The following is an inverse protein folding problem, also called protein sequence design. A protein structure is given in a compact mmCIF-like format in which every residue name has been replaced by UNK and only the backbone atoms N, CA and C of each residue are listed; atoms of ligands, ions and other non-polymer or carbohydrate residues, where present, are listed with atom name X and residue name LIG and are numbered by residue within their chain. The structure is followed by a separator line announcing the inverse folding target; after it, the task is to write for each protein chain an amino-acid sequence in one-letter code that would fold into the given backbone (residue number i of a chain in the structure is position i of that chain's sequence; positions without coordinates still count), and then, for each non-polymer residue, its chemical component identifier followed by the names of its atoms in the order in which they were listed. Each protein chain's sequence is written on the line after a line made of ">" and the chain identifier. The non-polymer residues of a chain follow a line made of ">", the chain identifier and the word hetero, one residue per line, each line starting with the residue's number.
data_IF_858940419834
#
_entry.id   IF_858940419834
#
_cell.length_a   1.000
_cell.length_b   1.000
_cell.length_c   1.000
_cell.angle_alpha   90.00
_cell.angle_beta   90.00
_cell.angle_gamma   90.00
#
_symmetry.space_group_name_H-M   'P 1'
#
loop_
_entity.id
_entity.type
_entity.pdbx_description
1 polymer ?
#
# COMPACT_ATOMS: atom_id res chain seq x y z
N UNK A 1 -11.38 22.49 -15.41
CA UNK A 1 -9.88 22.17 -16.67
C UNK A 1 -8.77 23.21 -16.40
N UNK A 2 -9.26 24.27 -15.98
CA UNK A 2 -7.56 25.32 -15.61
C UNK A 2 -7.12 25.71 -14.57
N UNK A 3 -7.09 24.87 -13.56
CA UNK A 3 -6.10 25.21 -11.91
C UNK A 3 -5.40 23.97 -12.18
N UNK A 4 -5.06 22.91 -13.10
CA UNK A 4 -3.49 22.34 -12.94
C UNK A 4 -2.40 22.81 -13.88
N UNK A 5 -3.43 23.65 -14.93
CA UNK A 5 -1.85 24.33 -15.49
C UNK A 5 -1.64 25.55 -15.31
N UNK A 6 -2.24 25.89 -14.06
CA UNK A 6 -1.65 27.09 -13.27
C UNK A 6 -0.79 26.61 -12.42
N UNK A 7 -0.41 25.13 -11.51
CA UNK A 7 -0.08 24.74 -10.33
C UNK A 7 1.29 24.34 -10.98
N UNK A 8 2.04 24.30 -11.88
CA UNK A 8 3.62 24.21 -12.18
C UNK A 8 4.22 25.87 -11.93
N UNK A 9 5.11 25.60 -11.20
CA UNK A 9 5.89 26.29 -10.05
C UNK A 9 6.71 27.47 -10.73
N UNK A 10 7.40 28.54 -10.39
CA UNK A 10 7.71 29.52 -11.04
C UNK A 10 8.49 29.10 -12.35
N UNK A 11 8.70 29.89 -13.20
CA UNK A 11 9.37 29.38 -14.57
C UNK A 11 10.68 28.58 -14.37
N UNK A 12 11.55 29.57 -13.35
CA UNK A 12 13.08 28.52 -12.93
C UNK A 12 12.93 27.21 -12.71
N UNK A 13 11.26 26.53 -11.77
CA UNK A 13 11.53 25.25 -11.79
C UNK A 13 10.87 24.60 -12.72
N UNK A 14 10.11 24.85 -13.64
CA UNK A 14 10.01 24.31 -14.56
C UNK A 14 11.50 24.01 -15.70
N UNK A 15 11.89 25.11 -16.22
CA UNK A 15 13.13 24.60 -16.58
C UNK A 15 14.01 23.38 -16.41
N UNK A 16 13.98 23.28 -14.69
CA UNK A 16 14.90 22.34 -14.41
C UNK A 16 13.76 21.00 -13.96
N UNK A 17 12.66 21.10 -14.09
CA UNK A 17 11.43 19.87 -14.26
C UNK A 17 11.91 19.48 -15.80
N UNK A 18 12.06 20.29 -16.70
CA UNK A 18 12.05 19.97 -18.50
C UNK A 18 13.80 19.27 -18.08
N UNK A 19 14.65 20.08 -17.50
CA UNK A 19 15.95 18.68 -17.94
C UNK A 19 15.96 17.85 -17.12
N UNK A 20 15.41 17.55 -15.75
CA UNK A 20 14.85 15.84 -15.33
C UNK A 20 14.52 14.99 -16.03
N UNK A 21 13.37 15.20 -17.31
CA UNK A 21 12.77 14.09 -17.93
C UNK A 21 13.99 13.32 -18.94
N UNK A 22 14.71 14.47 -19.42
CA UNK A 22 15.76 13.92 -20.29
C UNK A 22 16.69 12.77 -19.88
N UNK A 23 16.70 13.13 -18.41
CA UNK A 23 17.85 11.88 -17.01
C UNK A 23 17.69 10.66 -17.55
N UNK A 24 16.46 10.25 -17.64
CA UNK A 24 16.13 8.71 -18.29
C UNK A 24 16.65 8.35 -19.15
N UNK A 25 16.31 9.60 -20.25
CA UNK A 25 16.58 9.52 -21.58
C UNK A 25 18.03 9.11 -21.97
N UNK A 26 18.77 9.85 -21.32
CA UNK A 26 20.04 10.30 -21.27
C UNK A 26 20.84 9.44 -20.75
N UNK A 27 20.49 8.29 -19.50
CA UNK A 27 20.69 7.41 -19.14
C UNK A 27 20.93 6.30 -20.03
N UNK A 28 19.62 6.21 -20.84
CA UNK A 28 18.95 4.85 -22.05
C UNK A 28 20.40 5.17 -22.69
N UNK A 29 20.24 6.23 -23.16
CA UNK A 29 21.13 6.60 -24.21
C UNK A 29 22.46 6.32 -23.96
N UNK A 30 23.10 6.71 -22.86
CA UNK A 30 24.55 6.75 -22.33
C UNK A 30 24.91 4.90 -22.55
N UNK A 31 23.74 4.00 -21.71
CA UNK A 31 24.44 2.80 -21.67
C UNK A 31 23.87 2.02 -22.74
N UNK A 32 22.74 1.84 -23.63
CA UNK A 32 22.37 1.26 -24.55
C UNK A 32 22.72 2.10 -25.71
N UNK A 33 23.26 3.01 -26.17
CA UNK A 33 23.71 4.18 -27.22
C UNK A 33 22.62 4.37 -28.57
N UNK A 34 21.28 3.88 -28.10
CA UNK A 34 20.13 4.19 -28.89
C UNK A 34 18.98 5.34 -27.70
N UNK A 35 17.97 5.67 -28.57
CA UNK A 35 16.78 5.92 -28.05
C UNK A 35 15.92 5.00 -27.28
N UNK A 36 15.47 4.93 -26.13
CA UNK A 36 14.67 3.98 -26.06
C UNK A 36 13.09 4.30 -26.58
N UNK A 37 12.46 2.89 -27.05
CA UNK A 37 10.95 3.09 -27.27
C UNK A 37 9.93 3.55 -25.55
N UNK A 38 9.33 4.33 -26.69
CA UNK A 38 8.03 4.61 -25.13
C UNK A 38 7.66 3.47 -24.09
N UNK A 39 7.80 2.41 -24.33
CA UNK A 39 7.16 1.46 -23.44
C UNK A 39 8.56 1.11 -22.86
N UNK A 40 9.69 1.47 -23.22
CA UNK A 40 10.98 1.19 -22.43
C UNK A 40 11.37 2.42 -21.42
N UNK A 41 11.30 3.11 -21.38
CA UNK A 41 10.70 4.81 -21.20
C UNK A 41 10.10 4.52 -20.06
N UNK A 42 8.47 4.20 -20.12
CA UNK A 42 7.53 3.79 -19.14
C UNK A 42 7.74 2.81 -18.34
N UNK A 43 8.69 1.66 -18.72
CA UNK A 43 9.17 0.11 -17.66
C UNK A 43 10.13 0.95 -16.71
N UNK A 44 10.84 1.94 -17.20
CA UNK A 44 12.13 2.70 -16.35
C UNK A 44 11.05 3.48 -15.15
N UNK A 45 10.47 4.30 -15.68
CA UNK A 45 9.58 5.29 -14.57
C UNK A 45 8.75 4.27 -13.99
N UNK A 46 7.70 3.26 -14.37
CA UNK A 46 7.34 2.33 -13.47
C UNK A 46 7.80 1.54 -12.45
N UNK A 47 9.38 0.68 -12.47
CA UNK A 47 9.75 0.62 -11.87
C UNK A 47 11.16 1.90 -10.56
N UNK A 48 11.14 2.36 -11.18
CA UNK A 48 11.54 3.54 -10.46
C UNK A 48 10.78 4.65 -9.61
N UNK A 49 9.17 4.42 -9.54
CA UNK A 49 8.61 5.17 -9.00
C UNK A 49 8.28 4.92 -7.59
N UNK A 50 8.83 6.12 -6.76
CA UNK A 50 8.74 6.09 -5.38
C UNK A 50 8.05 5.75 -4.31
N UNK A 51 8.52 4.25 -3.63
CA UNK A 51 7.62 4.11 -2.38
C UNK A 51 7.43 5.41 -1.42
N UNK A 52 6.68 6.51 -1.91
CA UNK A 52 6.86 7.55 -0.99
C UNK A 52 5.58 7.53 -0.11
N UNK A 53 5.28 8.18 0.98
CA UNK A 53 4.39 7.69 1.73
C UNK A 53 3.10 8.48 1.48
N UNK A 54 3.53 9.49 0.55
CA UNK A 54 2.76 10.30 -0.28
C UNK A 54 1.68 9.80 -1.29
N UNK A 55 2.50 8.73 -1.82
CA UNK A 55 1.43 7.71 -2.91
C UNK A 55 0.57 6.65 -2.55
N UNK A 56 -0.68 6.62 -2.53
CA UNK A 56 -1.07 5.70 -1.97
C UNK A 56 -0.36 4.31 -2.64
N UNK A 57 -0.26 3.38 -1.39
CA UNK A 57 0.44 1.98 -1.69
C UNK A 57 0.66 1.46 -3.56
N UNK A 58 1.43 1.84 -4.31
CA UNK A 58 1.60 1.64 -5.91
C UNK A 58 1.90 0.55 -6.16
N UNK A 59 1.71 -0.58 -6.64
CA UNK A 59 2.34 -1.83 -7.01
C UNK A 59 3.93 -1.75 -7.54
N UNK A 60 5.05 -2.07 -7.17
CA UNK A 60 6.51 -1.90 -8.24
C UNK A 60 6.25 -3.05 -8.89
N UNK A 61 6.53 -2.79 -10.18
CA UNK A 61 6.27 -1.90 -10.74
C UNK A 61 5.16 -1.51 -11.17
N UNK A 62 4.83 -0.08 -11.25
CA UNK A 62 3.43 0.27 -11.40
C UNK A 62 3.37 0.62 -13.00
N UNK A 63 1.68 -0.16 -12.76
CA UNK A 63 1.67 -0.64 -14.63
C UNK A 63 1.08 0.61 -15.26
N UNK A 64 2.04 1.42 -16.02
CA UNK A 64 1.82 2.68 -16.94
C UNK A 64 1.52 2.29 -18.39
N UNK A 65 0.20 2.52 -18.81
CA UNK A 65 -0.44 2.54 -20.09
C UNK A 65 0.07 4.04 -20.89
N UNK A 66 0.33 4.22 -22.25
CA UNK A 66 -0.03 5.33 -23.19
C UNK A 66 -1.13 5.34 -23.98
N UNK A 67 -1.95 6.36 -24.54
CA UNK A 67 -2.86 6.34 -25.31
C UNK A 67 -2.39 7.34 -26.35
N UNK A 68 -1.98 7.12 -27.83
CA UNK A 68 -1.91 7.60 -28.74
C UNK A 68 -2.62 8.70 -29.23
N UNK A 69 -2.07 9.88 -30.06
CA UNK A 69 -3.12 10.67 -30.77
C UNK A 69 -4.34 9.41 -31.50
N UNK A 70 -5.94 9.72 -31.72
CA UNK A 70 -6.32 9.12 -32.69
C UNK A 70 -7.08 8.06 -31.71
N UNK A 71 -6.42 7.67 -30.45
CA UNK A 71 -7.59 7.32 -29.46
C UNK A 71 -6.83 5.78 -29.59
N UNK A 72 -5.59 5.33 -30.07
CA UNK A 72 -4.77 4.14 -30.08
C UNK A 72 -4.02 3.47 -28.67
N UNK A 73 -4.05 3.07 -28.31
CA UNK A 73 -3.63 2.01 -26.86
C UNK A 73 -1.95 1.30 -27.46
N UNK A 74 -1.42 2.56 -26.93
CA UNK A 74 0.26 1.90 -27.56
C UNK A 74 0.70 0.33 -26.77
N UNK A 75 0.49 -0.57 -27.72
CA UNK A 75 0.15 -1.97 -27.29
C UNK A 75 2.02 -2.50 -26.78
N UNK A 76 2.64 -1.52 -25.76
CA UNK A 76 3.70 -2.49 -25.00
C UNK A 76 3.38 -2.86 -23.92
N UNK A 77 3.15 -4.59 -24.63
CA UNK A 77 2.44 -5.04 -23.32
C UNK A 77 3.96 -6.23 -22.88
N UNK A 78 4.30 -5.63 -21.83
CA UNK A 78 5.63 -6.28 -21.13
C UNK A 78 5.55 -7.86 -21.06
N UNK A 79 4.23 -7.85 -20.97
CA UNK A 79 3.88 -9.53 -21.12
C UNK A 79 4.58 -10.24 -22.58
N UNK A 80 4.76 -9.64 -23.41
CA UNK A 80 5.07 -10.47 -24.89
C UNK A 80 6.73 -10.24 -25.21
N UNK A 81 7.29 -10.43 -23.91
CA UNK A 81 8.51 -11.30 -24.91
C UNK A 81 9.61 -10.60 -26.18
N UNK A 82 9.68 -9.66 -26.28
CA UNK A 82 11.36 -8.45 -26.43
C UNK A 82 11.71 -8.65 -24.98
N UNK A 83 12.92 -8.88 -25.09
CA UNK A 83 13.82 -8.61 -24.29
C UNK A 83 13.88 -7.23 -24.27
N UNK A 84 12.99 -6.29 -23.26
CA UNK A 84 13.53 -4.99 -23.73
C UNK A 84 14.54 -4.58 -23.06
N UNK A 85 15.76 -3.81 -23.74
CA UNK A 85 17.05 -3.19 -23.42
C UNK A 85 17.19 -3.30 -22.04
N UNK A 86 15.37 -2.48 -21.42
CA UNK A 86 15.50 -2.09 -19.96
C UNK A 86 16.27 -2.84 -19.23
N UNK A 87 16.36 -4.20 -19.38
CA UNK A 87 16.97 -5.18 -18.49
C UNK A 87 18.67 -4.97 -18.13
N UNK A 88 19.11 -4.25 -19.22
CA UNK A 88 20.59 -4.58 -19.76
C UNK A 88 21.36 -2.78 -19.19
N UNK A 89 19.94 -2.11 -18.77
CA UNK A 89 20.36 -1.02 -17.83
C UNK A 89 20.96 -1.26 -16.16
N UNK A 90 21.97 -0.56 -16.19
CA UNK A 90 22.43 -0.31 -14.23
C UNK A 90 21.66 0.07 -13.44
N UNK A 91 21.86 0.17 -12.30
CA UNK A 91 21.07 0.38 -11.00
C UNK A 91 20.83 2.29 -11.17
N UNK A 92 21.92 2.68 -12.24
CA UNK A 92 22.40 4.27 -11.59
C UNK A 92 20.67 4.89 -12.59
N UNK A 93 20.85 4.58 -13.78
CA UNK A 93 19.53 4.95 -15.05
C UNK A 93 18.19 4.84 -13.57
N UNK A 94 17.48 3.64 -13.05
CA UNK A 94 16.98 3.67 -12.39
C UNK A 94 16.78 5.03 -10.82
N UNK A 95 17.88 4.93 -10.08
CA UNK A 95 18.29 5.35 -8.91
C UNK A 95 17.69 7.53 -9.37
N UNK A 96 18.60 7.54 -10.55
CA UNK A 96 18.48 8.94 -10.82
C UNK A 96 16.84 9.15 -11.43
N UNK A 97 16.22 8.00 -11.93
CA UNK A 97 14.55 8.17 -12.74
C UNK A 97 14.04 8.50 -11.09
N UNK A 98 14.65 7.77 -9.75
CA UNK A 98 13.48 7.53 -8.65
C UNK A 98 13.80 9.47 -8.25
N UNK A 99 15.36 9.78 -8.04
CA UNK A 99 15.02 11.01 -7.14
C UNK A 99 15.09 12.01 -8.14
N UNK A 100 14.20 12.25 -9.53
CA UNK A 100 13.26 12.95 -9.85
C UNK A 100 12.38 12.58 -10.05
N UNK A 101 11.68 11.33 -9.95
CA UNK A 101 9.69 11.19 -9.92
C UNK A 101 9.49 11.37 -8.21
N UNK A 102 10.67 11.72 -7.57
CA UNK A 102 10.59 12.14 -5.84
C UNK A 102 10.19 13.25 -5.93
N UNK A 103 10.97 14.00 -6.44
CA UNK A 103 10.99 15.48 -6.76
C UNK A 103 9.44 16.43 -7.14
N UNK A 104 9.13 15.33 -8.27
CA UNK A 104 8.00 16.15 -9.27
C UNK A 104 6.60 15.43 -8.40
N UNK A 105 6.44 14.36 -7.64
CA UNK A 105 5.25 14.01 -7.06
C UNK A 105 5.36 15.33 -5.57
N UNK A 106 6.70 15.52 -4.72
CA UNK A 106 6.75 16.68 -3.90
C UNK A 106 6.16 17.63 -4.41
N UNK A 107 7.02 18.11 -6.01
CA UNK A 107 5.98 19.36 -6.64
C UNK A 107 5.08 19.26 -7.03
N UNK A 108 4.10 18.32 -7.02
CA UNK A 108 2.41 18.09 -7.06
C UNK A 108 1.55 18.25 -5.93
N UNK A 109 2.34 17.58 -4.83
CA UNK A 109 1.57 17.57 -3.59
C UNK A 109 1.05 18.92 -2.70
N UNK A 110 1.99 19.71 -2.43
CA UNK A 110 1.12 21.15 -2.59
C UNK A 110 -0.19 21.66 -2.80
N UNK A 111 -0.92 20.83 -3.74
CA UNK A 111 -2.39 21.15 -4.34
C UNK A 111 -2.80 20.14 -4.20
N UNK A 112 -2.83 18.92 -3.10
CA UNK A 112 -3.19 18.12 -3.10
C UNK A 112 -3.36 18.21 -1.06
N UNK A 113 -4.85 18.21 -0.54
CA UNK A 113 -5.23 18.32 0.97
C UNK A 113 -4.84 16.26 1.38
N UNK A 114 -4.07 16.02 1.15
CA UNK A 114 -3.15 14.75 1.52
C UNK A 114 -2.48 13.44 0.41
N UNK A 115 -2.96 12.52 0.05
CA UNK A 115 -2.18 11.38 -0.60
C UNK A 115 -2.38 11.67 -1.78
N UNK A 116 -1.52 11.98 -2.76
CA UNK A 116 -1.55 12.45 -4.42
C UNK A 116 -2.45 11.52 -4.70
N UNK A 117 -3.07 11.72 -5.52
CA UNK A 117 -3.75 10.64 -6.56
C UNK A 117 -2.92 10.23 -7.92
N UNK A 118 -2.87 8.48 -8.25
CA UNK A 118 -1.83 7.84 -8.90
C UNK A 118 -2.59 8.94 -10.70
N UNK A 119 -3.37 9.23 -10.56
CA UNK A 119 -3.35 10.02 -12.12
C UNK A 119 -3.18 11.52 -11.93
N UNK A 120 -3.10 12.21 -10.89
CA UNK A 120 -2.22 13.26 -11.07
C UNK A 120 -0.98 13.00 -10.91
N UNK A 121 0.11 12.29 -10.72
CA UNK A 121 1.23 11.88 -11.14
C UNK A 121 1.19 11.34 -12.79
N UNK A 122 0.41 10.49 -12.70
CA UNK A 122 0.24 10.26 -14.84
C UNK A 122 0.21 11.77 -15.52
N UNK A 123 -0.56 12.39 -15.39
CA UNK A 123 -0.60 13.67 -15.72
C UNK A 123 0.57 14.58 -15.89
N UNK A 124 1.11 14.37 -14.89
CA UNK A 124 2.71 15.21 -14.50
C UNK A 124 3.56 14.77 -15.21
N UNK A 125 3.38 13.38 -15.47
CA UNK A 125 4.52 12.61 -16.31
C UNK A 125 3.88 12.89 -17.75
N UNK A 126 2.89 13.01 -18.15
CA UNK A 126 2.55 13.26 -19.84
C UNK A 126 2.43 15.01 -19.75
N UNK A 127 2.37 15.43 -18.71
CA UNK A 127 3.09 16.95 -19.41
C UNK A 127 4.45 17.16 -19.31
N UNK A 128 5.03 17.06 -18.71
CA UNK A 128 6.39 16.63 -18.64
C UNK A 128 7.01 16.07 -19.74
N UNK A 129 6.61 14.52 -20.47
CA UNK A 129 6.74 14.23 -21.57
C UNK A 129 6.23 14.84 -22.91
N UNK A 130 5.53 15.96 -22.82
CA UNK A 130 5.01 16.91 -24.21
C UNK A 130 5.50 17.92 -24.52
N UNK A 131 6.46 18.31 -22.85
CA UNK A 131 7.04 19.77 -23.04
C UNK A 131 8.35 19.32 -23.18
N UNK A 132 9.12 18.12 -22.71
CA UNK A 132 10.19 18.04 -23.03
C UNK A 132 10.44 17.83 -24.65
N UNK A 133 11.30 18.12 -25.62
CA UNK A 133 11.43 17.89 -27.00
C UNK A 133 12.11 16.38 -26.98
N UNK A 134 11.76 15.22 -26.46
CA UNK A 134 12.14 14.28 -26.25
C UNK A 134 11.74 13.23 -27.64
N UNK A 135 13.22 12.52 -28.61
CA UNK A 135 12.10 11.80 -29.21
C UNK A 135 12.59 9.91 -29.14
N UNK A 136 11.48 9.37 -29.08
CA UNK A 136 11.40 7.99 -28.75
C UNK A 136 11.48 7.33 -29.97
N UNK A 137 12.33 6.23 -30.06
CA UNK A 137 12.84 4.99 -31.28
C UNK A 137 11.75 4.83 -32.39
N UNK A 138 10.49 4.81 -31.44
CA UNK A 138 9.10 4.46 -32.36
C UNK A 138 8.15 5.54 -32.34
N UNK A 139 7.69 6.36 -31.75
CA UNK A 139 7.06 7.62 -31.60
C UNK A 139 7.61 8.93 -31.16
N UNK A 140 6.52 9.79 -31.65
CA UNK A 140 7.08 11.11 -30.86
C UNK A 140 6.66 11.29 -29.65
N UNK A 141 7.17 12.30 -28.51
CA UNK A 141 6.29 12.68 -27.73
C UNK A 141 4.75 13.74 -27.74
N UNK A 142 4.73 14.18 -28.95
CA UNK A 142 3.70 15.38 -28.77
C UNK A 142 2.77 13.96 -29.68
N UNK A 143 2.64 12.99 -30.06
CA UNK A 143 1.74 11.65 -30.19
C UNK A 143 1.08 10.92 -29.34
N UNK A 144 1.46 11.31 -28.09
CA UNK A 144 1.10 10.65 -26.94
C UNK A 144 0.11 11.49 -26.15
N UNK A 145 -1.63 11.15 -26.48
CA UNK A 145 -2.46 12.07 -25.85
C UNK A 145 -2.65 11.48 -24.63
N UNK A 146 -2.41 11.05 -24.15
CA UNK A 146 -2.83 10.29 -22.41
C UNK A 146 -1.72 9.30 -22.07
N UNK A 147 -1.65 9.53 -20.85
CA UNK A 147 -1.18 8.76 -19.80
C UNK A 147 -2.43 8.20 -18.86
N UNK A 148 -2.37 6.81 -18.53
CA UNK A 148 -3.20 6.27 -16.99
C UNK A 148 -2.22 5.41 -16.01
N UNK A 149 -2.66 5.22 -15.29
CA UNK A 149 -2.40 3.57 -14.59
C UNK A 149 -3.12 3.05 -14.70
N UNK A 150 -2.51 1.38 -15.10
CA UNK A 150 -4.16 0.59 -15.09
C UNK A 150 -3.66 0.03 -13.39
N UNK A 151 -4.11 0.57 -12.39
CA UNK A 151 -4.13 -0.34 -11.28
C UNK A 151 -4.99 -1.56 -11.12
N UNK A 152 -5.14 -2.71 -10.75
CA UNK A 152 -6.27 -3.33 -10.64
C UNK A 152 -7.61 -2.90 -10.04
N UNK A 153 -8.66 -3.38 -10.23
CA UNK A 153 -9.94 -2.30 -9.72
C UNK A 153 -9.64 -1.95 -8.18
N UNK A 154 -9.80 -0.89 -8.01
CA UNK A 154 -9.26 -0.06 -6.81
C UNK A 154 -10.28 -0.61 -5.42
N UNK A 155 -9.70 -1.78 -4.72
CA UNK A 155 -10.57 -3.06 -3.43
C UNK A 155 -10.49 -1.17 -2.42
N UNK A 156 -11.68 -0.68 -2.13
CA UNK A 156 -11.72 -0.08 -1.73
C UNK A 156 -11.00 0.00 -0.10
N UNK A 157 -10.02 1.32 0.60
CA UNK A 157 -9.76 0.74 1.57
C UNK A 157 -10.65 0.50 2.79
N UNK A 158 -10.13 -0.77 3.77
CA UNK A 158 -10.20 -0.69 4.88
C UNK A 158 -10.85 0.17 5.79
N UNK A 159 -11.98 0.40 6.37
CA UNK A 159 -12.24 1.26 7.09
C UNK A 159 -12.47 0.76 8.63
N UNK A 160 -12.40 1.13 9.89
CA UNK A 160 -13.37 0.72 10.83
C UNK A 160 -14.33 0.07 10.95
N UNK A 161 -15.08 -0.44 11.19
CA UNK A 161 -16.27 -0.88 11.11
C UNK A 161 -16.78 -1.96 10.11
N UNK A 162 -15.39 -2.27 9.28
CA UNK A 162 -16.02 -3.00 7.51
C UNK A 162 -15.70 -4.70 8.06
N UNK A 163 -16.55 -5.44 8.03
CA UNK A 163 -16.44 -6.71 8.29
C UNK A 163 -15.84 -7.51 7.41
N UNK A 164 -14.80 -8.37 7.04
CA UNK A 164 -13.82 -8.74 5.85
C UNK A 164 -14.23 -10.16 6.22
N UNK A 165 -14.57 -11.16 5.15
CA UNK A 165 -14.13 -12.45 5.71
C UNK A 165 -13.66 -13.08 4.55
N UNK A 166 -12.82 -13.66 5.69
CA UNK A 166 -11.27 -14.48 5.62
C UNK A 166 -11.12 -16.04 4.85
N UNK A 167 -11.56 -16.39 3.94
CA UNK A 167 -11.08 -18.36 3.73
C UNK A 167 -10.23 -18.77 4.33
N UNK A 168 -10.62 -19.96 5.08
CA UNK A 168 -10.29 -21.05 5.69
C UNK A 168 -10.96 -22.41 5.38
N UNK A 169 -10.22 -23.56 6.25
CA UNK A 169 -10.80 -24.71 5.26
C UNK A 169 -12.36 -24.73 5.67
N UNK A 170 -12.62 -24.59 6.93
CA UNK A 170 -13.93 -24.82 7.69
C UNK A 170 -15.27 -24.00 7.25
N UNK A 171 -14.62 -23.19 6.07
CA UNK A 171 -15.53 -22.07 5.43
C UNK A 171 -15.05 -20.45 5.96
N UNK A 172 -15.87 -19.41 6.19
CA UNK A 172 -14.71 -17.73 6.27
C UNK A 172 -15.24 -17.72 7.69
N UNK A 173 -13.87 -17.09 7.82
CA UNK A 173 -13.89 -16.62 9.19
C UNK A 173 -13.90 -15.24 9.19
N UNK A 174 -14.47 -14.60 10.27
CA UNK A 174 -14.83 -12.98 10.17
C UNK A 174 -13.96 -11.89 11.02
N UNK A 175 -13.82 -11.05 10.82
CA UNK A 175 -13.16 -10.06 11.21
C UNK A 175 -13.49 -8.72 11.03
N UNK A 176 -13.62 -8.12 11.95
CA UNK A 176 -13.93 -6.19 11.79
C UNK A 176 -12.69 -5.80 12.13
N UNK A 177 -12.58 -4.76 11.39
CA UNK A 177 -11.51 -3.44 10.99
C UNK A 177 -11.49 -2.78 11.84
N UNK A 178 -11.09 -2.73 13.24
CA UNK A 178 -10.66 -1.54 13.94
C UNK A 178 -9.95 -0.66 13.99
N UNK A 179 -8.48 -0.58 13.31
CA UNK A 179 -7.91 0.59 12.94
C UNK A 179 -7.21 0.05 11.41
N UNK A 180 -6.66 1.23 11.15
CA UNK A 180 -5.98 0.90 9.63
C UNK A 180 -4.86 2.17 9.81
N UNK A 181 -3.60 1.23 9.64
CA UNK A 181 -2.23 2.03 9.36
C UNK A 181 -1.68 1.79 7.93
N UNK A 182 -0.73 3.03 7.89
CA UNK A 182 0.19 2.85 6.11
C UNK A 182 0.28 1.86 5.48
N UNK A 183 0.45 0.83 6.37
CA UNK A 183 1.09 -0.53 5.64
C UNK A 183 -0.74 -1.57 6.23
N UNK A 184 -0.55 -1.91 7.24
CA UNK A 184 -1.30 -2.34 8.32
C UNK A 184 -2.99 -2.31 8.52
N UNK A 185 -3.52 -3.85 8.91
CA UNK A 185 -4.62 -3.37 9.09
C UNK A 185 -5.05 -3.93 11.09
N UNK A 186 -5.37 -3.36 11.87
CA UNK A 186 -5.44 -3.88 13.13
C UNK A 186 -7.11 -4.41 12.86
N UNK A 187 -7.02 -6.01 13.34
CA UNK A 187 -8.35 -6.84 13.13
C UNK A 187 -8.92 -7.35 14.63
N UNK A 188 -10.19 -7.54 14.49
CA UNK A 188 -11.38 -7.84 16.02
C UNK A 188 -12.04 -8.85 15.25
N UNK A 189 -11.03 -10.15 15.65
CA UNK A 189 -12.02 -11.13 14.95
C UNK A 189 -13.32 -11.97 15.67
N UNK A 190 -14.25 -12.62 15.28
CA UNK A 190 -15.19 -13.24 15.71
C UNK A 190 -15.10 -14.43 15.88
N UNK A 191 -15.75 -15.38 15.94
CA UNK A 191 -15.80 -16.52 16.59
C UNK A 191 -16.61 -17.38 15.80
N UNK A 192 -15.54 -18.50 15.23
CA UNK A 192 -16.48 -19.81 14.58
C UNK A 192 -15.94 -19.76 12.96
N UNK A 193 -15.89 -20.29 12.19
CA UNK A 193 -16.77 -19.94 10.91
C UNK A 193 -17.61 -20.35 10.64
N UNK A 194 -17.99 -19.66 9.11
CA UNK A 194 -18.78 -19.50 8.50
C UNK A 194 -18.89 -19.97 6.98
N UNK A 195 -19.98 -20.48 6.83
CA UNK A 195 -20.27 -21.77 5.36
C UNK A 195 -20.13 -20.57 4.25
N UNK A 196 -20.65 -19.39 4.89
CA UNK A 196 -20.63 -18.20 3.33
C UNK A 196 -20.10 -17.01 4.09
N UNK A 197 -19.76 -16.07 3.21
CA UNK A 197 -19.21 -15.13 3.57
C UNK A 197 -20.33 -13.88 4.05
N UNK A 198 -20.67 -14.34 4.97
CA UNK A 198 -21.67 -12.96 5.38
C UNK A 198 -21.96 -13.01 6.96
N UNK A 199 -22.23 -11.69 7.44
CA UNK A 199 -22.48 -11.21 8.33
C UNK A 199 -23.29 -11.98 9.26
N UNK A 200 -24.52 -12.64 9.24
CA UNK A 200 -25.71 -12.43 9.73
C UNK A 200 -26.74 -11.61 10.27
N UNK A 201 -26.66 -11.98 11.85
CA UNK A 201 -27.06 -11.14 12.64
C UNK A 201 -25.87 -10.62 13.48
N UNK A 202 -25.68 -9.28 13.97
CA UNK A 202 -24.34 -8.63 14.21
C UNK A 202 -24.81 -9.06 15.91
N UNK A 203 -25.75 -9.11 16.40
CA UNK A 203 -25.91 -9.37 18.07
C UNK A 203 -25.62 -10.64 18.55
N UNK A 204 -25.43 -11.62 17.67
CA UNK A 204 -25.19 -12.86 17.85
C UNK A 204 -23.82 -13.09 17.85
N UNK A 205 -22.73 -12.09 17.65
CA UNK A 205 -21.53 -12.14 17.46
C UNK A 205 -20.69 -12.11 18.64
N UNK A 206 -19.83 -13.13 18.61
CA UNK A 206 -18.64 -13.23 19.46
C UNK A 206 -17.44 -12.48 19.66
N UNK A 207 -16.85 -11.90 19.69
CA UNK A 207 -15.34 -10.99 19.77
C UNK A 207 -14.83 -12.21 20.43
N UNK A 208 -13.51 -12.70 19.46
CA UNK A 208 -12.35 -13.40 19.94
C UNK A 208 -11.91 -12.13 20.54
N UNK A 209 -10.27 -12.56 21.76
CA UNK A 209 -10.39 -11.78 22.46
C UNK A 209 -8.85 -10.82 22.18
N UNK A 210 -8.27 -11.32 21.39
CA UNK A 210 -7.02 -10.60 20.97
C UNK A 210 -6.92 -9.89 19.46
N UNK A 211 -7.06 -8.60 19.18
CA UNK A 211 -6.95 -7.87 18.34
C UNK A 211 -5.85 -8.65 17.33
N UNK A 212 -5.92 -8.63 15.73
CA UNK A 212 -4.56 -9.06 15.23
C UNK A 212 -4.33 -7.94 14.49
N UNK A 213 -3.25 -7.85 14.16
CA UNK A 213 -2.60 -6.71 13.21
C UNK A 213 -2.01 -7.81 12.10
N UNK A 214 -2.20 -7.41 10.81
CA UNK A 214 -2.10 -7.98 9.55
C UNK A 214 -1.50 -6.71 8.40
N UNK A 215 -1.11 -7.32 7.37
CA UNK A 215 -0.61 -6.36 6.34
C UNK A 215 -2.37 -6.46 5.13
N UNK A 216 -1.84 -5.17 4.88
CA UNK A 216 -3.51 -4.57 3.87
C UNK A 216 -3.42 -5.67 2.57
N UNK A 217 -2.10 -6.05 2.35
CA UNK A 217 -2.15 -7.00 0.66
C UNK A 217 -3.11 -7.56 0.31
N UNK A 218 -3.57 -8.76 1.43
CA UNK A 218 -4.83 -9.68 1.41
C UNK A 218 -6.07 -9.03 1.10
N UNK A 219 -6.58 -7.64 1.49
CA UNK A 219 -7.30 -7.11 1.52
C UNK A 219 -7.09 -6.22 -0.06
N UNK A 220 -6.44 -5.75 -0.08
CA UNK A 220 -6.00 -4.66 -1.44
C UNK A 220 -6.26 -5.57 -2.55
N UNK A 221 -5.65 -7.08 -2.56
CA UNK A 221 -6.20 -8.03 -3.63
C UNK A 221 -7.38 -8.29 -3.75
N UNK A 222 -8.43 -8.13 -2.59
CA UNK A 222 -9.51 -8.28 -2.76
C UNK A 222 -9.78 -10.12 -2.40
N UNK A 223 -8.44 -10.46 -2.31
CA UNK A 223 -8.52 -12.13 -1.12
C UNK A 223 -9.58 -12.04 -0.15
N UNK A 224 -9.82 -10.88 0.67
CA UNK A 224 -10.16 -10.56 1.65
C UNK A 224 -11.47 -9.61 1.50
N UNK A 225 -12.72 -10.19 1.18
CA UNK A 225 -13.77 -9.44 0.91
C UNK A 225 -14.39 -8.48 1.46
N UNK A 226 -14.74 -7.13 1.85
CA UNK A 226 -15.46 -7.03 2.74
C UNK A 226 -16.77 -7.28 2.34
N UNK A 227 -17.69 -8.28 3.70
CA UNK A 227 -18.92 -8.17 3.51
C UNK A 227 -20.43 -7.80 4.14
N UNK A 228 -19.68 -6.79 4.84
CA UNK A 228 -21.07 -5.66 5.87
C UNK A 228 -19.88 -4.27 6.59
N UNK A 229 -20.62 -3.46 6.84
CA UNK A 229 -19.93 -2.57 7.48
C UNK A 229 -20.87 -1.83 8.67
N UNK A 230 -20.39 -2.42 9.97
CA UNK A 230 -20.91 -2.30 11.19
C UNK A 230 -20.39 -1.67 12.24
N UNK A 231 -20.75 -0.56 12.55
CA UNK A 231 -19.75 0.38 13.60
C UNK A 231 -19.97 -0.32 15.19
N UNK A 232 -21.60 -0.86 15.53
CA UNK A 232 -21.62 -1.32 16.78
C UNK A 232 -21.10 -2.58 16.94
N UNK A 233 -19.89 -3.37 15.70
CA UNK A 233 -19.38 -4.44 16.68
C UNK A 233 -17.96 -3.75 16.98
N UNK A 234 -17.62 -2.62 16.56
CA UNK A 234 -16.41 -1.84 17.16
C UNK A 234 -16.53 -1.84 18.79
N UNK A 235 -17.56 -1.77 19.37
CA UNK A 235 -17.80 -2.18 20.86
C UNK A 235 -17.66 -2.91 21.44
N UNK A 236 -17.12 -4.24 21.30
CA UNK A 236 -16.94 -5.84 21.22
C UNK A 236 -15.64 -5.57 21.25
N UNK A 237 -14.39 -4.63 20.82
CA UNK A 237 -13.50 -5.02 20.76
C UNK A 237 -13.10 -3.82 21.95
N UNK A 238 -11.57 -4.22 23.10
CA UNK A 238 -10.86 -3.15 23.14
C UNK A 238 -10.57 -2.26 22.46
N UNK A 239 -10.06 -0.84 22.72
CA UNK A 239 -9.36 0.10 22.44
C UNK A 239 -8.18 -0.33 21.48
N UNK A 240 -8.19 -0.47 19.81
CA UNK A 240 -6.96 -0.81 19.14
C UNK A 240 -5.65 -0.30 19.60
N UNK A 241 -4.47 -1.19 20.01
CA UNK A 241 -2.80 -0.30 20.29
C UNK A 241 -2.31 -0.67 19.51
N UNK A 242 -1.57 0.59 19.18
CA UNK A 242 -0.84 0.69 17.55
C UNK A 242 0.54 -0.19 17.48
N UNK A 243 0.79 -1.19 18.65
CA UNK A 243 1.45 -2.29 19.37
C UNK A 243 1.68 -2.34 20.70
N UNK A 244 2.25 -3.87 20.73
CA UNK A 244 2.51 -4.21 22.08
C UNK A 244 3.99 -4.92 21.93
N UNK A 245 4.86 -4.49 22.92
CA UNK A 245 6.61 -4.38 22.92
C UNK A 245 6.45 -5.39 23.84
N UNK A 246 6.83 -6.25 23.71
CA UNK A 246 7.81 -7.63 25.29
C UNK A 246 8.19 -6.93 26.10
N UNK A 247 8.73 -7.39 27.26
CA UNK A 247 9.13 -6.86 28.10
C UNK A 247 10.47 -6.47 28.17
N UNK A 248 11.33 -7.87 26.76
CA UNK A 248 12.63 -7.84 26.43
C UNK A 248 12.63 -7.95 25.01
N UNK A 249 12.87 -7.53 24.18
CA UNK A 249 13.74 -7.65 22.61
C UNK A 249 14.59 -8.38 23.03
N UNK A 250 14.99 -8.63 21.49
CA UNK A 250 15.89 -9.92 20.87
C UNK A 250 17.19 -9.00 20.81
N UNK A 251 17.03 -7.34 20.69
CA UNK A 251 18.42 -6.40 20.98
C UNK A 251 18.77 -6.49 22.18
N UNK A 252 17.98 -6.99 23.46
CA UNK A 252 18.34 -6.81 24.53
C UNK A 252 18.10 -5.43 25.64
N UNK A 253 17.37 -4.76 24.67
CA UNK A 253 16.48 -3.69 25.00
C UNK A 253 15.53 -3.95 26.26
N UNK A 254 15.05 -3.36 27.17
CA UNK A 254 13.75 -3.39 28.06
C UNK A 254 12.84 -2.84 27.81
N UNK A 255 11.34 -2.70 28.48
CA UNK A 255 10.39 -2.04 28.23
C UNK A 255 9.54 -2.47 29.42
N UNK A 256 9.89 -1.76 30.77
CA UNK A 256 9.07 -2.31 31.82
C UNK A 256 9.60 -3.70 32.59
N UNK A 257 8.74 -4.21 33.22
CA UNK A 257 9.21 -5.54 33.92
C UNK A 257 7.87 -6.34 33.26
N UNK A 258 6.73 -6.12 32.06
CA UNK A 258 5.66 -6.79 31.78
C UNK A 258 5.85 -5.96 30.17
N UNK A 259 6.32 -5.41 29.49
CA UNK A 259 6.49 -4.65 28.48
C UNK A 259 5.46 -3.45 28.40
N UNK A 260 5.16 -2.78 27.00
CA UNK A 260 4.60 -1.76 26.78
C UNK A 260 3.31 -2.24 25.80
N UNK A 261 2.80 -1.58 25.58
CA UNK A 261 1.47 -0.82 24.80
C UNK A 261 1.74 0.38 24.12
N UNK A 262 2.16 0.75 22.87
CA UNK A 262 2.55 1.76 22.05
C UNK A 262 0.81 1.97 21.25
N UNK A 263 0.54 3.49 21.80
CA UNK A 263 -0.71 3.84 21.26
C UNK A 263 -0.67 4.70 20.24
N UNK A 264 -1.53 5.29 19.18
CA UNK A 264 -1.74 6.02 18.10
C UNK A 264 -0.53 7.08 18.27
N UNK A 265 -0.73 8.04 19.31
CA UNK A 265 0.84 8.98 19.83
C UNK A 265 2.08 7.75 19.20
N UNK A 266 2.45 6.77 19.49
CA UNK A 266 3.83 6.51 19.13
C UNK A 266 4.76 6.28 20.16
N UNK A 267 3.88 6.86 21.48
CA UNK A 267 5.01 6.56 22.86
C UNK A 267 4.30 5.11 23.94
N UNK A 268 5.20 4.61 24.10
CA UNK A 268 4.94 3.56 24.52
C UNK A 268 4.51 3.70 26.08
N UNK A 269 3.52 3.10 26.02
CA UNK A 269 2.89 3.27 27.74
C UNK A 269 3.23 1.99 28.65
N UNK A 270 3.81 1.66 29.89
CA UNK A 270 4.12 0.69 29.95
C UNK A 270 2.94 -0.28 30.95
N UNK A 271 2.85 -1.52 30.32
CA UNK A 271 1.54 -2.61 31.15
C UNK A 271 2.05 -3.02 32.19
N UNK A 272 0.65 -3.55 32.96
CA UNK A 272 0.77 -4.41 34.39
C UNK A 272 0.97 -5.94 34.14
N UNK A 273 1.37 -6.82 34.69
CA UNK A 273 1.00 -8.69 34.29
C UNK A 273 -0.33 -8.95 33.96
N UNK A 274 -1.01 -8.03 34.48
CA UNK A 274 -2.95 -8.77 34.07
C UNK A 274 -3.08 -8.42 32.52
N UNK A 275 -2.82 -7.14 32.10
CA UNK A 275 -2.42 -7.21 30.69
C UNK A 275 -1.62 -7.68 29.93
N UNK A 276 -0.14 -8.26 30.33
CA UNK A 276 0.57 -8.57 29.23
C UNK A 276 0.14 -10.68 29.75
N UNK A 277 -0.59 -10.82 30.35
CA UNK A 277 -1.12 -12.19 30.96
C UNK A 277 -2.35 -12.29 29.54
N UNK A 278 -2.93 -11.09 29.53
CA UNK A 278 -4.07 -11.03 28.96
C UNK A 278 -4.20 -11.24 27.30
N UNK A 279 -3.07 -10.56 26.43
CA UNK A 279 -3.07 -9.92 25.20
C UNK A 279 -1.71 -11.46 24.90
N UNK A 280 -1.75 -12.35 25.64
CA UNK A 280 -0.25 -13.72 25.47
C UNK A 280 0.82 -13.33 25.75
N UNK A 281 1.73 -11.83 25.70
CA UNK A 281 2.65 -11.81 25.90
C UNK A 281 3.97 -12.44 27.00
N UNK A 282 3.25 -13.03 28.09
CA UNK A 282 3.46 -13.67 29.08
C UNK A 282 3.97 -15.35 28.58
N UNK A 283 3.11 -16.08 28.04
CA UNK A 283 2.58 -17.03 27.09
C UNK A 283 3.64 -17.33 25.99
N UNK A 284 3.73 -15.90 25.43
CA UNK A 284 4.44 -16.08 23.76
C UNK A 284 3.67 -16.23 23.07
N UNK A 285 2.03 -16.03 23.21
CA UNK A 285 0.77 -16.37 22.54
C UNK A 285 0.58 -15.20 21.65
N UNK A 286 0.85 -13.69 22.40
CA UNK A 286 0.29 -12.46 20.98
C UNK A 286 1.06 -12.79 19.83
N UNK A 287 0.50 -12.36 18.62
CA UNK A 287 1.54 -12.72 17.50
C UNK A 287 0.72 -11.66 16.50
N UNK A 288 1.39 -10.64 15.88
CA UNK A 288 1.36 -9.80 14.85
C UNK A 288 1.61 -10.91 13.97
N UNK A 289 0.79 -10.99 12.65
CA UNK A 289 1.00 -11.83 11.09
C UNK A 289 0.62 -10.65 10.45
N UNK A 290 2.44 -11.15 10.02
CA UNK A 290 2.45 -9.77 8.80
C UNK A 290 2.34 -10.80 7.22
N UNK A 291 2.03 -12.20 7.66
CA UNK A 291 2.10 -13.28 6.30
C UNK A 291 1.00 -13.73 6.51
N UNK A 292 -0.02 -13.32 5.47
CA UNK A 292 -1.34 -13.93 5.21
C UNK A 292 -1.96 -15.16 5.52
N UNK A 293 -1.10 -15.69 4.51
CA UNK A 293 -1.12 -17.47 4.54
C UNK A 293 -0.96 -18.03 5.86
N UNK A 294 0.39 -17.52 6.83
CA UNK A 294 0.53 -17.65 8.28
C UNK A 294 -0.81 -17.69 9.16
N UNK A 295 -1.00 -16.11 8.86
CA UNK A 295 -2.68 -15.70 9.68
C UNK A 295 -4.00 -16.57 9.07
N UNK A 296 -4.05 -17.40 8.15
CA UNK A 296 -5.02 -18.21 7.86
C UNK A 296 -4.87 -19.76 8.58
N UNK A 297 -3.65 -20.19 8.46
CA UNK A 297 -3.20 -21.34 9.42
C UNK A 297 -3.43 -21.08 10.55
N UNK A 298 -3.40 -20.34 11.29
CA UNK A 298 -3.08 -19.96 12.82
C UNK A 298 -4.75 -19.64 12.77
N UNK A 299 -5.72 -19.32 12.20
CA UNK A 299 -7.11 -19.12 12.65
C UNK A 299 -7.68 -20.74 12.53
N UNK A 300 -7.59 -21.40 11.62
CA UNK A 300 -7.74 -23.11 11.04
C UNK A 300 -7.38 -23.58 12.35
N UNK A 301 -6.29 -23.35 12.75
CA UNK A 301 -6.14 -24.07 14.36
C UNK A 301 -6.23 -23.82 15.67
N UNK A 302 -7.29 -22.49 15.70
CA UNK A 302 -8.12 -21.97 16.64
C UNK A 302 -6.80 -21.34 17.82
N UNK A 303 -5.69 -20.63 17.21
CA UNK A 303 -4.91 -20.65 18.27
C UNK A 303 -5.46 -19.31 18.40
N UNK A 304 -6.27 -18.39 18.06
CA UNK A 304 -7.06 -17.01 18.42
C UNK A 304 -8.36 -17.20 19.52
N UNK A 305 -8.30 -18.67 19.89
CA UNK A 305 -9.77 -19.21 20.30
C UNK A 305 -9.21 -19.07 22.29
N UNK A 306 -8.10 -18.75 22.70
CA UNK A 306 -7.43 -18.72 23.92
C UNK A 306 -6.91 -17.45 24.55
N UNK A 307 -7.25 -17.30 26.10
CA UNK A 307 -6.95 -15.95 26.21
C UNK A 307 -8.23 -15.58 27.34
N UNK A 308 -8.04 -14.17 28.01
CA UNK A 308 -8.74 -13.70 28.55
C UNK A 308 -10.08 -12.84 27.56
N UNK A 309 -11.76 -12.49 28.23
CA UNK A 309 -12.52 -11.92 27.29
C UNK A 309 -12.59 -10.55 27.03
N UNK A 310 -12.88 -9.80 26.43
CA UNK A 310 -12.56 -7.76 26.08
C UNK A 310 -13.34 -7.73 27.71
N UNK A 311 -13.19 -6.61 28.16
CA UNK A 311 -13.60 -5.84 29.14
C UNK A 311 -13.40 -6.39 30.04
N UNK A 312 -12.25 -7.57 30.66
CA UNK A 312 -12.34 -7.79 32.17
C UNK A 312 -11.23 -7.14 32.29
N UNK A 313 -10.83 -6.11 31.96
CA UNK A 313 -9.62 -4.96 32.22
C UNK A 313 -9.74 -3.53 32.62
N UNK A 314 -10.37 -3.30 33.97
CA UNK A 314 -10.56 -2.42 34.59
C UNK A 314 -10.14 -2.23 36.23
#
# INVERSE_FOLDING_TARGET
>A
MDRIAAAWAPVEERDTALEWLVEPMRAFVHEIGEPPRLGEYLDIVAWSMPGIEELEFLPTPVPLRATLVGGVDYGYRCAERVRGRVAELGDVAFAETTEWLTAMIRGLHPHSDGVLPVDIVAKGLLNALQAGEVAFADVEAKDVAALSVDLPVRVPRPRPGDVLAIPGEAGHHLAVVLATGLGDVVLGLLAGAHPTPELGDPTTQRPRRVPVRVIHDAIAEGRWPTVAHEESLLALFPDPVADYVPARLPSGQRHGEWGARVGRDQLPVLIGEAEAEAIGLLDGTHQDCYLDKHFVELLNKGRFDRGPLPGQFT
#
